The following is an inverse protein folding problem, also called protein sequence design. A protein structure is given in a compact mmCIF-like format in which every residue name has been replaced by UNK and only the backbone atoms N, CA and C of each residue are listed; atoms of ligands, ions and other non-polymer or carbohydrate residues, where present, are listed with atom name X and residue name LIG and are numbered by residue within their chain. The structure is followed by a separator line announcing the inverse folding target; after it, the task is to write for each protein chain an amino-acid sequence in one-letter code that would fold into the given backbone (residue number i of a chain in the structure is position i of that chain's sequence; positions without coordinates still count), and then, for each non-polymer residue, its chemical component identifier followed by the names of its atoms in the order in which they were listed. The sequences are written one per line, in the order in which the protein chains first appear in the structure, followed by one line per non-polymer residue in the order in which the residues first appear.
data_IF_728600305210
#
_entry.id   IF_728600305210
#
_cell.length_a   1.000
_cell.length_b   1.000
_cell.length_c   1.000
_cell.angle_alpha   90.00
_cell.angle_beta   90.00
_cell.angle_gamma   90.00
#
_symmetry.space_group_name_H-M   'P 1'
#
loop_
_entity.id
_entity.type
_entity.pdbx_description
1 polymer ?
#
# COMPACT_ATOMS: atom_id res chain seq x y z
N UNK A 1 23.86 -0.61 -12.52
CA UNK A 1 23.14 0.37 -11.54
C UNK A 1 23.57 1.88 -11.76
N UNK A 2 24.35 2.34 -12.52
CA UNK A 2 24.41 3.95 -13.13
C UNK A 2 23.88 4.19 -13.27
N UNK A 3 23.51 3.83 -14.93
CA UNK A 3 22.79 4.57 -15.73
C UNK A 3 21.08 5.00 -15.23
N UNK A 4 20.25 3.78 -13.98
CA UNK A 4 19.02 3.64 -13.42
C UNK A 4 18.48 4.88 -12.87
N UNK A 5 20.06 5.40 -11.81
CA UNK A 5 20.54 6.10 -10.99
C UNK A 5 20.90 7.71 -11.47
N UNK A 6 21.02 7.57 -13.16
CA UNK A 6 21.21 8.36 -13.70
C UNK A 6 19.71 8.78 -14.08
N UNK A 7 19.10 8.33 -14.68
CA UNK A 7 17.40 8.36 -15.37
C UNK A 7 17.00 9.22 -13.93
N UNK A 8 16.59 8.42 -12.41
CA UNK A 8 16.21 9.24 -11.68
C UNK A 8 16.72 10.13 -11.53
N UNK A 9 18.03 10.61 -11.16
CA UNK A 9 18.60 11.99 -11.10
C UNK A 9 17.92 12.72 -11.91
N UNK A 10 17.55 12.65 -13.26
CA UNK A 10 17.80 13.94 -13.92
C UNK A 10 16.25 14.24 -13.94
N UNK A 11 14.68 12.92 -13.31
CA UNK A 11 13.87 13.42 -13.03
C UNK A 11 13.54 13.96 -11.69
N UNK A 12 13.99 14.16 -10.88
CA UNK A 12 14.43 14.56 -9.52
C UNK A 12 14.61 16.21 -9.93
N UNK A 13 16.12 16.58 -10.70
CA UNK A 13 16.56 18.06 -11.27
C UNK A 13 15.90 18.43 -11.59
N UNK A 14 14.81 17.97 -12.80
CA UNK A 14 13.67 18.44 -13.66
C UNK A 14 12.59 18.93 -12.22
N UNK A 15 12.33 17.95 -11.56
CA UNK A 15 10.82 18.72 -10.79
C UNK A 15 9.86 17.43 -11.61
N UNK A 16 9.94 16.91 -12.11
CA UNK A 16 8.98 15.96 -13.20
C UNK A 16 8.23 14.90 -12.23
N UNK A 17 8.75 14.59 -11.03
CA UNK A 17 8.29 13.23 -10.63
C UNK A 17 7.05 12.92 -10.98
N UNK A 18 5.95 14.33 -10.65
CA UNK A 18 4.57 14.23 -10.30
C UNK A 18 4.11 14.03 -11.71
N UNK A 19 4.37 14.86 -12.69
CA UNK A 19 4.31 14.98 -14.39
C UNK A 19 4.51 13.64 -14.99
N UNK A 20 5.42 12.71 -14.27
CA UNK A 20 5.98 11.38 -14.69
C UNK A 20 4.93 10.56 -14.25
N UNK A 21 4.51 10.34 -13.03
CA UNK A 21 3.46 9.38 -12.14
C UNK A 21 2.27 9.48 -12.75
N UNK A 22 1.45 10.65 -13.24
CA UNK A 22 0.44 11.04 -13.65
C UNK A 22 0.66 10.77 -14.84
N UNK A 23 1.30 10.40 -15.84
CA UNK A 23 1.44 10.38 -17.34
C UNK A 23 1.40 8.97 -17.50
N UNK A 24 0.90 8.32 -18.70
CA UNK A 24 0.41 7.20 -19.32
C UNK A 24 1.56 6.29 -19.43
N UNK A 25 2.62 6.70 -20.07
CA UNK A 25 3.98 6.31 -20.32
C UNK A 25 5.14 6.47 -18.91
N UNK A 26 5.06 7.79 -18.43
CA UNK A 26 6.17 8.18 -17.39
C UNK A 26 5.77 7.35 -16.02
N UNK A 27 4.47 6.74 -16.00
CA UNK A 27 4.56 6.11 -14.75
C UNK A 27 5.16 4.51 -14.20
N UNK A 28 5.67 4.03 -15.61
CA UNK A 28 6.16 3.13 -15.43
C UNK A 28 7.49 3.37 -15.24
N UNK A 29 8.21 4.15 -15.73
CA UNK A 29 9.85 4.66 -15.33
C UNK A 29 9.88 5.17 -13.89
N UNK A 30 8.98 5.85 -13.52
CA UNK A 30 8.65 5.90 -11.74
C UNK A 30 8.50 4.22 -11.13
N UNK A 31 8.08 3.70 -11.66
CA UNK A 31 7.30 1.86 -10.96
C UNK A 31 9.01 1.26 -11.38
N UNK A 32 9.96 1.25 -12.53
CA UNK A 32 10.79 0.92 -12.60
C UNK A 32 12.10 1.22 -11.48
N UNK A 33 11.98 2.55 -11.46
CA UNK A 33 13.45 3.25 -10.32
C UNK A 33 12.95 2.62 -8.94
N UNK A 34 11.54 2.75 -8.58
CA UNK A 34 11.14 1.97 -7.15
C UNK A 34 11.79 0.36 -7.47
N UNK A 35 11.15 -0.05 -8.23
CA UNK A 35 11.53 -1.58 -8.05
C UNK A 35 13.08 -1.85 -7.83
N UNK A 36 14.08 -1.11 -8.37
CA UNK A 36 14.98 -1.46 -8.84
C UNK A 36 16.01 -0.95 -7.75
N UNK A 37 15.37 0.22 -7.11
CA UNK A 37 16.40 1.05 -6.26
C UNK A 37 15.45 1.46 -4.53
N UNK A 38 14.34 0.57 -4.64
CA UNK A 38 13.66 0.82 -3.25
C UNK A 38 14.24 -0.22 -2.25
N UNK A 39 15.11 -1.49 -2.39
CA UNK A 39 16.18 -1.59 -1.38
C UNK A 39 17.27 -1.32 -1.00
N UNK A 40 17.39 -0.38 -1.57
CA UNK A 40 18.58 0.54 -1.14
C UNK A 40 18.56 0.90 0.09
N UNK A 41 19.61 0.41 1.25
CA UNK A 41 19.66 1.01 2.54
C UNK A 41 20.50 1.67 2.67
N UNK A 42 20.69 3.12 3.64
CA UNK A 42 22.24 3.80 3.61
C UNK A 42 23.13 2.87 4.23
N UNK A 43 23.41 2.09 4.85
CA UNK A 43 23.98 1.00 5.48
C UNK A 43 24.47 -0.05 4.50
N UNK A 44 25.74 -0.24 4.19
CA UNK A 44 26.21 -1.54 3.64
C UNK A 44 26.59 -2.58 5.26
N UNK A 45 25.08 -3.67 5.35
CA UNK A 45 25.71 -4.63 5.97
C UNK A 45 27.77 -4.80 6.02
N UNK A 46 28.08 -4.54 7.34
CA UNK A 46 29.38 -5.24 7.24
C UNK A 46 29.77 -6.59 7.64
N UNK A 47 28.98 -7.48 6.60
CA UNK A 47 29.77 -8.98 6.06
C UNK A 47 29.81 -8.56 4.45
N UNK A 48 30.97 -8.22 3.84
CA UNK A 48 32.01 -9.12 3.09
C UNK A 48 32.85 -8.80 2.28
N UNK A 49 34.22 -9.03 2.42
CA UNK A 49 35.52 -8.55 1.63
C UNK A 49 35.12 -7.52 0.70
N UNK A 50 36.02 -5.96 0.77
CA UNK A 50 36.49 -5.06 0.18
C UNK A 50 35.01 -5.03 -1.12
N UNK A 51 34.14 -4.08 -0.61
CA UNK A 51 33.33 -3.52 -1.86
C UNK A 51 34.44 -2.07 -2.75
N UNK A 52 34.52 -2.19 -4.25
CA UNK A 52 35.03 -1.02 -4.41
C UNK A 52 34.60 0.41 -3.95
N UNK A 53 35.37 1.34 -4.39
CA UNK A 53 34.99 2.29 -3.67
C UNK A 53 33.64 3.18 -4.24
N UNK A 54 33.50 2.78 -5.77
CA UNK A 54 33.28 2.85 -6.48
C UNK A 54 31.74 2.53 -6.37
N UNK A 55 31.40 1.02 -6.21
CA UNK A 55 29.75 0.53 -5.50
C UNK A 55 29.08 1.36 -4.25
N UNK A 56 30.45 1.92 -3.51
CA UNK A 56 29.67 2.10 -2.14
C UNK A 56 29.08 3.97 -2.76
N UNK A 57 30.01 4.45 -3.50
CA UNK A 57 29.35 5.75 -3.62
C UNK A 57 27.94 5.99 -4.73
N UNK A 58 28.16 4.41 -5.75
CA UNK A 58 26.58 4.32 -6.62
C UNK A 58 25.79 4.04 -5.64
N UNK A 59 25.48 2.49 -4.21
CA UNK A 59 24.81 3.06 -3.44
C UNK A 59 24.19 3.69 -2.45
N UNK A 60 25.34 4.59 -1.96
CA UNK A 60 24.47 6.10 -1.18
C UNK A 60 24.05 7.33 -2.16
N UNK A 61 24.33 7.13 -3.44
CA UNK A 61 23.97 8.13 -4.35
C UNK A 61 22.45 7.30 -4.52
N UNK A 62 22.02 6.32 -5.00
CA UNK A 62 20.69 5.33 -5.15
C UNK A 62 20.10 5.71 -3.76
N UNK A 63 20.19 5.74 -2.90
CA UNK A 63 19.67 5.47 -1.21
C UNK A 63 19.29 7.36 -1.47
N UNK A 64 20.24 7.79 -1.69
CA UNK A 64 19.72 9.65 -1.89
C UNK A 64 18.58 9.90 -2.93
N UNK A 65 18.54 9.33 -4.04
CA UNK A 65 17.68 9.65 -4.72
C UNK A 65 16.28 9.30 -4.30
N UNK A 66 16.04 7.90 -3.98
CA UNK A 66 14.93 6.87 -3.58
C UNK A 66 14.24 7.40 -2.67
N UNK A 67 15.20 8.33 -1.34
CA UNK A 67 14.57 8.81 -0.68
C UNK A 67 13.69 10.09 -0.97
N UNK A 68 14.67 11.08 -1.65
CA UNK A 68 13.88 12.18 -2.31
C UNK A 68 12.58 11.75 -3.46
N UNK A 69 12.29 10.73 -3.89
CA UNK A 69 11.70 10.33 -4.48
C UNK A 69 10.22 10.09 -3.78
N UNK A 70 10.89 9.41 -2.50
CA UNK A 70 9.70 8.84 -1.63
C UNK A 70 8.83 9.86 -1.27
N UNK A 71 10.00 11.34 -0.71
CA UNK A 71 9.23 12.65 0.10
C UNK A 71 8.74 13.57 -1.24
N UNK A 72 8.88 13.37 -2.42
CA UNK A 72 7.94 13.92 -3.38
C UNK A 72 6.75 13.61 -3.28
N UNK A 73 6.84 12.13 -4.00
CA UNK A 73 5.24 11.18 -3.68
C UNK A 73 4.46 10.83 -2.45
N UNK A 74 5.27 11.48 -0.99
CA UNK A 74 4.39 11.31 0.16
C UNK A 74 3.82 12.90 0.19
N UNK A 75 4.69 13.73 -0.51
CA UNK A 75 3.96 14.93 -0.25
C UNK A 75 2.36 15.59 -0.58
N UNK A 76 1.88 14.62 -1.65
CA UNK A 76 0.49 14.51 -2.17
C UNK A 76 0.10 13.10 -2.75
N UNK A 77 0.55 11.88 -1.76
CA UNK A 77 0.51 10.89 -1.58
C UNK A 77 -1.44 10.48 -1.65
N UNK A 78 -2.43 11.43 -0.72
CA UNK A 78 -3.42 10.59 -1.13
C UNK A 78 -3.87 10.83 -2.83
N UNK A 79 -3.72 11.67 -3.44
CA UNK A 79 -3.81 12.24 -4.53
C UNK A 79 -3.51 10.81 -5.60
N UNK A 80 -1.98 10.18 -5.18
CA UNK A 80 -1.33 9.04 -6.25
C UNK A 80 -1.67 7.85 -6.27
N UNK A 81 -2.53 7.90 -4.63
CA UNK A 81 -3.88 6.56 -3.97
C UNK A 81 -4.87 6.38 -4.47
N UNK A 82 -5.62 7.90 -5.69
CA UNK A 82 -7.08 7.67 -5.58
C UNK A 82 -6.65 7.68 -7.14
N UNK A 83 -5.76 7.76 -8.02
CA UNK A 83 -5.27 8.00 -9.56
C UNK A 83 -4.80 6.76 -10.39
N UNK A 84 -5.58 6.18 -11.04
CA UNK A 84 -5.13 5.34 -12.00
C UNK A 84 -3.85 4.48 -12.44
N UNK A 85 -3.26 5.58 -12.84
CA UNK A 85 -1.80 5.15 -13.02
C UNK A 85 -0.85 4.99 -11.81
N UNK A 86 -1.10 6.52 -10.66
CA UNK A 86 -0.17 6.29 -9.92
C UNK A 86 -0.57 5.39 -8.46
N UNK A 87 -1.74 4.76 -8.46
CA UNK A 87 -1.88 3.68 -7.26
C UNK A 87 -1.08 2.55 -7.69
N UNK A 88 -0.29 2.33 -8.82
CA UNK A 88 0.55 1.20 -9.33
C UNK A 88 2.29 1.67 -8.55
N UNK A 89 2.25 3.20 -8.27
CA UNK A 89 3.63 3.56 -8.22
C UNK A 89 3.30 3.25 -6.28
N UNK A 90 2.32 3.49 -5.77
CA UNK A 90 2.42 3.15 -4.19
C UNK A 90 2.42 1.65 -4.06
N UNK A 91 1.72 0.50 -4.70
CA UNK A 91 1.79 -0.80 -4.72
C UNK A 91 3.46 -1.32 -5.02
N UNK A 92 4.01 -0.64 -5.67
CA UNK A 92 5.30 -1.18 -5.90
C UNK A 92 5.91 -0.56 -4.52
N UNK A 93 5.83 1.13 -4.13
CA UNK A 93 6.28 0.90 -2.67
C UNK A 93 6.36 -0.32 -1.56
N UNK A 94 5.56 -0.70 -1.30
CA UNK A 94 4.80 -0.99 -0.50
C UNK A 94 5.67 -2.73 -0.85
N UNK A 95 5.18 -3.13 -2.01
CA UNK A 95 5.88 -4.32 -2.45
C UNK A 95 8.12 -4.40 -2.30
N UNK A 96 8.69 -3.46 -3.25
CA UNK A 96 9.40 -3.69 -3.52
C UNK A 96 10.63 -2.48 -2.14
N UNK A 97 10.07 -1.45 -1.47
CA UNK A 97 10.75 -0.40 -0.66
C UNK A 97 11.00 -0.90 0.87
N UNK A 98 12.36 -0.81 1.20
CA UNK A 98 12.68 -0.87 2.43
C UNK A 98 11.31 -0.01 3.71
N UNK A 99 11.15 -0.72 4.50
CA UNK A 99 9.97 -0.53 5.54
C UNK A 99 10.15 0.75 6.07
N UNK A 100 11.57 1.05 6.56
CA UNK A 100 12.04 2.82 6.66
C UNK A 100 11.70 3.68 6.17
N UNK A 101 11.60 3.07 4.55
CA UNK A 101 10.90 4.73 3.38
C UNK A 101 9.53 4.18 3.26
N UNK A 102 8.88 3.66 3.57
CA UNK A 102 7.02 3.36 3.38
C UNK A 102 6.81 3.74 4.83
N UNK A 103 7.26 3.87 5.83
CA UNK A 103 6.76 3.79 7.49
C UNK A 103 5.64 5.61 7.44
N UNK A 104 6.41 6.62 7.10
CA UNK A 104 5.30 7.70 6.74
C UNK A 104 3.85 7.85 6.21
N UNK A 105 4.48 7.17 4.69
CA UNK A 105 3.40 6.41 3.53
C UNK A 105 2.10 6.15 4.03
N UNK A 106 2.63 5.11 4.97
CA UNK A 106 1.74 4.08 5.14
C UNK A 106 1.24 4.97 6.64
N UNK A 107 1.19 5.18 7.21
CA UNK A 107 0.46 6.05 8.26
C UNK A 107 -0.63 7.13 7.60
N UNK A 108 -0.29 7.82 6.81
CA UNK A 108 -0.68 9.20 6.03
C UNK A 108 -1.54 8.36 5.44
N UNK A 109 -1.71 7.37 4.23
CA UNK A 109 -2.44 6.31 3.51
C UNK A 109 -3.49 6.06 4.23
N UNK A 110 -2.64 5.18 5.90
CA UNK A 110 -4.41 4.83 6.58
C UNK A 110 -4.87 5.72 7.27
N UNK A 111 -4.47 6.62 7.82
CA UNK A 111 -5.07 7.46 8.12
C UNK A 111 -6.49 8.25 7.57
N UNK A 112 -6.41 7.64 5.81
CA UNK A 112 -6.93 8.49 5.02
C UNK A 112 -7.94 7.39 4.20
N UNK A 113 -8.47 6.52 5.60
CA UNK A 113 -8.74 5.10 4.94
C UNK A 113 -10.24 4.77 4.21
N UNK A 114 -11.13 6.08 4.65
CA UNK A 114 -12.31 6.07 4.70
C UNK A 114 -12.68 6.70 3.12
N UNK A 115 -11.91 7.72 2.52
CA UNK A 115 -11.67 8.29 1.08
C UNK A 115 -11.24 6.92 0.28
N UNK A 116 -10.18 6.12 0.90
CA UNK A 116 -9.75 5.29 -0.25
C UNK A 116 -10.76 3.92 -0.49
N UNK A 117 -11.15 3.61 0.88
CA UNK A 117 -12.09 2.16 0.85
C UNK A 117 -13.01 2.81 0.05
N UNK A 118 -13.94 3.55 -0.52
CA UNK A 118 -14.82 4.45 -1.35
C UNK A 118 -14.63 4.48 -2.88
N UNK A 119 -13.06 4.05 -2.72
CA UNK A 119 -12.49 4.50 -4.48
C UNK A 119 -11.99 3.25 -5.04
N UNK A 120 -12.15 2.88 -6.15
CA UNK A 120 -11.82 1.99 -6.89
C UNK A 120 -10.10 1.56 -6.66
N UNK A 121 -9.45 2.32 -7.18
CA UNK A 121 -7.61 2.55 -6.90
C UNK A 121 -7.35 2.30 -5.73
N UNK A 122 -8.24 3.13 -4.64
CA UNK A 122 -7.69 3.26 -3.32
C UNK A 122 -7.74 2.19 -2.30
N UNK A 123 -8.27 1.05 -3.46
CA UNK A 123 -8.99 -0.11 -2.88
C UNK A 123 -7.42 -0.86 -3.20
N UNK A 124 -6.97 -1.08 -4.39
CA UNK A 124 -5.73 -1.96 -4.94
C UNK A 124 -4.41 -1.14 -3.79
N UNK A 125 -4.53 0.07 -3.76
CA UNK A 125 -3.56 0.23 -2.37
C UNK A 125 -3.51 -0.45 -1.33
N UNK A 126 -4.73 -0.04 -0.61
CA UNK A 126 -5.14 -0.60 0.81
C UNK A 126 -4.86 -2.27 0.44
N UNK A 127 -5.40 -2.90 -0.21
CA UNK A 127 -4.93 -4.32 -0.78
C UNK A 127 -3.86 -4.80 -0.63
N UNK A 128 -2.58 -4.25 -1.29
CA UNK A 128 -1.45 -4.04 -1.68
C UNK A 128 -0.73 -3.76 0.32
N UNK A 129 -1.18 -2.96 0.76
CA UNK A 129 -0.85 -2.94 2.15
C UNK A 129 -0.94 -4.10 2.87
N UNK A 130 -2.18 -4.74 2.46
CA UNK A 130 -2.76 -5.66 3.53
C UNK A 130 -1.72 -6.94 2.73
N UNK A 131 -1.42 -6.68 1.56
CA UNK A 131 -0.56 -8.01 0.95
C UNK A 131 1.09 -7.89 1.83
N UNK A 132 1.25 -6.69 1.65
CA UNK A 132 3.66 -6.58 1.82
C UNK A 132 3.35 -5.79 3.05
N UNK A 133 2.74 -5.13 3.58
CA UNK A 133 2.91 -4.04 4.83
C UNK A 133 3.10 -4.83 5.70
N UNK A 134 3.68 -4.05 7.01
CA UNK A 134 3.76 -4.35 8.20
C UNK A 134 2.34 -4.77 8.89
N UNK A 135 3.13 -6.02 9.98
CA UNK A 135 1.72 -6.31 10.49
C UNK A 135 0.94 -5.60 11.22
N UNK A 136 0.95 -4.15 11.91
CA UNK A 136 0.50 -3.30 13.01
C UNK A 136 -0.27 -2.55 11.31
N UNK A 137 -0.32 -2.37 10.56
CA UNK A 137 -0.54 -1.73 8.99
C UNK A 137 -2.09 -2.83 8.67
N UNK A 138 -1.45 -3.72 8.58
CA UNK A 138 -2.42 -4.93 7.94
C UNK A 138 -3.35 -4.91 9.30
N UNK A 139 -3.00 -5.07 10.77
CA UNK A 139 -3.94 -5.52 11.66
C UNK A 139 -5.19 -3.98 11.98
N UNK A 140 -3.91 -3.12 11.79
CA UNK A 140 -5.27 -2.10 11.52
C UNK A 140 -5.89 -1.94 10.49
N UNK A 141 -5.81 -2.37 8.94
CA UNK A 141 -7.15 -2.23 8.18
C UNK A 141 -7.90 -2.95 8.08
N UNK A 142 -7.54 -4.65 8.86
CA UNK A 142 -8.04 -5.27 9.20
C UNK A 142 -9.60 -5.36 10.72
N UNK A 143 -8.97 -4.47 11.64
CA UNK A 143 -9.57 -4.15 12.76
C UNK A 143 -10.96 -2.85 11.65
N UNK A 144 -10.79 -2.28 11.25
CA UNK A 144 -11.37 -0.92 10.20
C UNK A 144 -12.42 -2.00 9.31
N UNK A 145 -12.29 -2.76 8.83
CA UNK A 145 -12.83 -3.66 7.99
C UNK A 145 -13.73 -4.56 9.15
N UNK A 146 -13.70 -4.84 10.45
CA UNK A 146 -14.22 -5.61 11.12
C UNK A 146 -15.25 -4.78 11.30
N UNK A 147 -15.23 -3.36 11.89
CA UNK A 147 -16.06 -2.68 12.28
C UNK A 147 -17.45 -2.13 11.34
N UNK A 148 -16.87 -2.46 10.26
CA UNK A 148 -17.41 -2.17 8.95
C UNK A 148 -17.99 -3.12 7.76
N UNK A 149 -18.07 -4.69 8.38
CA UNK A 149 -17.92 -5.65 6.97
C UNK A 149 -19.39 -5.67 6.38
N UNK A 150 -20.07 -5.42 7.28
CA UNK A 150 -21.47 -5.62 6.82
C UNK A 150 -21.91 -4.44 6.19
N UNK A 151 -21.79 -2.80 5.76
CA UNK A 151 -21.92 -2.54 5.27
C UNK A 151 -20.94 -2.07 3.44
N UNK A 152 -19.70 -2.28 3.98
CA UNK A 152 -18.64 -2.44 2.95
C UNK A 152 -18.79 -4.25 1.88
N UNK A 153 -19.23 -5.45 2.78
CA UNK A 153 -19.75 -6.29 1.66
C UNK A 153 -20.89 -5.57 0.61
N UNK A 154 -21.95 -5.13 0.52
CA UNK A 154 -22.67 -4.39 -0.26
C UNK A 154 -22.60 -3.88 -1.18
N UNK A 155 -21.32 -2.78 -0.81
CA UNK A 155 -20.59 -1.75 -1.62
C UNK A 155 -19.96 -2.43 -2.92
N UNK A 156 -19.45 -1.78 -4.13
CA UNK A 156 -18.78 -2.43 -5.20
C UNK A 156 -17.09 -2.71 -4.81
N UNK A 157 -16.47 -1.85 -4.41
CA UNK A 157 -15.56 -2.16 -3.80
C UNK A 157 -14.74 -2.11 -2.70
N UNK A 158 -16.11 -2.11 -2.04
CA UNK A 158 -15.51 -2.32 -0.20
C UNK A 158 -15.44 -4.30 -0.34
N UNK A 159 -16.74 -4.85 -1.20
CA UNK A 159 -16.73 -5.92 -1.45
C UNK A 159 -15.50 -6.86 -2.07
N UNK A 160 -14.53 -6.21 -2.22
CA UNK A 160 -12.87 -6.30 -2.96
C UNK A 160 -12.30 -6.50 -1.73
N UNK A 161 -12.40 -5.40 -1.05
CA UNK A 161 -11.50 -5.20 0.06
C UNK A 161 -11.21 -6.22 1.17
N UNK A 162 -13.01 -7.04 1.74
CA UNK A 162 -13.19 -7.79 2.14
C UNK A 162 -12.62 -8.95 2.08
N UNK A 163 -13.08 -9.43 0.39
CA UNK A 163 -12.28 -10.62 -0.66
C UNK A 163 -11.00 -10.72 -0.51
N UNK A 164 -10.43 -9.47 -0.54
CA UNK A 164 -8.68 -9.48 -0.44
C UNK A 164 -7.88 -9.75 1.36
N UNK A 165 -8.65 -9.54 1.69
CA UNK A 165 -8.62 -9.62 3.12
C UNK A 165 -9.27 -11.25 3.66
N UNK A 166 -9.83 -11.48 3.36
CA UNK A 166 -10.58 -13.32 3.51
C UNK A 166 -9.14 -13.69 2.80
N UNK A 167 -8.77 -13.90 1.83
CA UNK A 167 -7.70 -14.49 1.23
C UNK A 167 -6.49 -14.02 1.79
N UNK A 168 -6.19 -13.01 1.90
CA UNK A 168 -4.71 -12.76 3.34
C UNK A 168 -4.90 -13.49 3.99
N UNK A 169 -5.71 -13.65 4.99
CA UNK A 169 -5.72 -14.34 6.28
C UNK A 169 -5.83 -15.65 6.24
N UNK A 170 -6.37 -16.53 4.88
CA UNK A 170 -6.41 -17.68 4.84
C UNK A 170 -4.72 -18.26 4.45
N UNK A 171 -4.34 -17.12 3.80
CA UNK A 171 -2.83 -17.66 3.03
C UNK A 171 -1.93 -17.11 3.85
N UNK A 172 -1.69 -16.88 5.34
CA UNK A 172 -1.20 -16.28 6.16
C UNK A 172 -1.09 -17.57 7.30
N UNK A 173 -2.52 -18.02 7.44
CA UNK A 173 -2.74 -18.35 8.39
C UNK A 173 -2.05 -20.52 8.30
N UNK A 174 -1.34 -20.62 7.61
CA UNK A 174 -0.68 -21.68 7.53
C UNK A 174 0.36 -21.21 8.53
N UNK A 175 0.67 -20.38 9.12
CA UNK A 175 1.55 -19.99 10.12
C UNK A 175 1.22 -18.98 11.29
N UNK A 176 0.21 -18.73 11.81
CA UNK A 176 -0.29 -18.07 12.47
C UNK A 176 -1.83 -18.02 12.70
N UNK A 177 -2.41 -19.01 14.15
CA UNK A 177 -3.49 -18.56 14.79
C UNK A 177 -4.27 -17.00 15.06
N UNK A 178 -3.49 -16.35 15.21
CA UNK A 178 -4.25 -15.26 15.69
C UNK A 178 -4.82 -14.35 15.41
N UNK A 179 -4.92 -14.54 13.30
CA UNK A 179 -5.78 -13.66 12.64
C UNK A 179 -6.86 -14.44 12.44
N UNK A 180 -7.20 -16.07 13.00
CA UNK A 180 -8.12 -16.78 12.66
C UNK A 180 -9.69 -15.86 13.11
N UNK A 181 -9.14 -15.25 14.88
CA UNK A 181 -10.66 -14.80 15.17
C UNK A 181 -10.94 -13.53 14.21
N UNK A 182 -10.32 -12.91 14.14
CA UNK A 182 -10.43 -11.65 13.25
C UNK A 182 -11.09 -12.05 11.76
N UNK A 183 -10.71 -13.01 11.35
CA UNK A 183 -11.63 -13.45 9.91
C UNK A 183 -12.94 -13.73 10.75
N UNK A 184 -13.49 -14.85 11.62
CA UNK A 184 -14.54 -14.90 11.99
C UNK A 184 -15.47 -13.91 12.47
N UNK A 185 -14.99 -13.35 12.99
CA UNK A 185 -15.81 -11.71 13.20
C UNK A 185 -15.74 -11.21 11.66
N UNK A 186 -15.42 -11.27 11.38
CA UNK A 186 -15.92 -10.55 10.13
C UNK A 186 -16.88 -11.25 9.29
N UNK A 187 -16.32 -12.57 9.12
CA UNK A 187 -17.29 -13.47 8.44
C UNK A 187 -18.70 -13.36 9.08
N UNK A 188 -18.74 -13.65 10.25
CA UNK A 188 -19.86 -13.49 11.01
C UNK A 188 -21.11 -12.34 10.90
N UNK A 189 -20.16 -11.08 10.82
CA UNK A 189 -20.92 -9.85 10.56
C UNK A 189 -21.11 -9.90 8.81
N UNK A 190 -20.76 -10.32 7.96
CA UNK A 190 -21.55 -10.12 6.49
C UNK A 190 -22.23 -11.54 6.52
N UNK A 191 -22.53 -12.69 7.15
CA UNK A 191 -23.04 -13.85 7.52
C UNK A 191 -24.33 -13.99 7.99
N UNK A 192 -24.59 -12.51 8.51
CA UNK A 192 -25.46 -12.07 9.39
C UNK A 192 -26.19 -11.29 8.96
N UNK A 193 -25.99 -10.59 7.82
CA UNK A 193 -26.23 -9.34 7.04
C UNK A 193 -28.08 -9.45 7.04
N UNK A 194 -28.07 -10.50 6.19
CA UNK A 194 -29.83 -10.70 5.92
C UNK A 194 -30.47 -10.40 6.80
N UNK A 195 -30.58 -10.77 8.38
CA UNK A 195 -30.82 -11.34 9.21
C UNK A 195 -30.87 -9.68 10.27
N UNK A 196 -30.39 -8.72 10.04
CA UNK A 196 -30.25 -7.52 10.21
C UNK A 196 -30.78 -6.38 9.32
N UNK A 197 -30.68 -6.50 8.15
CA UNK A 197 -31.37 -5.94 7.58
C UNK A 197 -33.20 -6.19 7.39
N UNK A 198 -33.49 -7.20 7.54
CA UNK A 198 -35.02 -7.76 7.83
C UNK A 198 -35.79 -7.46 9.12
N UNK A 199 -34.43 -7.41 10.16
CA UNK A 199 -35.40 -6.93 11.60
C UNK A 199 -35.27 -4.87 11.31
N UNK A 200 -34.72 -4.24 10.55
CA UNK A 200 -34.97 -2.76 10.42
C UNK A 200 -35.82 -2.37 9.40
N UNK A 201 -36.22 -3.31 8.77
CA UNK A 201 -37.25 -3.15 7.39
C UNK A 201 -38.65 -3.37 8.34
N UNK A 202 -39.07 -4.39 8.95
CA UNK A 202 -39.95 -4.82 9.64
C UNK A 202 -40.26 -3.51 11.02
N UNK A 203 -39.66 -3.07 11.71
CA UNK A 203 -39.32 -2.28 12.79
C UNK A 203 -39.86 -0.58 12.16
N UNK A 204 -39.59 -0.65 10.74
CA UNK A 204 -40.65 1.00 10.45
C UNK A 204 -41.76 0.40 9.79
N UNK A 205 -42.50 -0.46 10.62
CA UNK A 205 -44.18 -0.63 9.53
C UNK A 205 -44.92 -0.72 10.80
N UNK A 206 -44.22 -0.25 12.06
CA UNK A 206 -45.44 -0.60 13.39
C UNK A 206 -45.24 0.73 13.98
N UNK A 207 -45.03 1.94 13.34
CA UNK A 207 -45.33 3.33 13.81
C UNK A 207 -46.09 4.26 13.26
#
# INVERSE_FOLDING_TARGET
MSQKIGMLTEILKQNKVRECSFDYHGNHVIQKCIIELGQIVEEPKASSSVPGVLQEVEAKKGAAEIKQLMQEIESDIVSYCLNEFCCRIIQRMFEFCHVELIESSARIILGNYQILSNNEYGIFVLSSILEHGQPQHKSYILNLIQGNAAVMAIQKDGSKLIENSIRMIFHVNQKHLSHCSQLFQILDEVIYLPNRVSKQAFGQQQQ
#
